data_IF_057039895010
#
_entry.id   IF_057039895010
#
_cell.length_a   1.000
_cell.length_b   1.000
_cell.length_c   1.000
_cell.angle_alpha   90.00
_cell.angle_beta   90.00
_cell.angle_gamma   90.00
#
_symmetry.space_group_name_H-M   'P 1'
#
loop_
_entity.id
_entity.type
_entity.pdbx_description
1 polymer ?
#
# COMPACT_ATOMS: atom_id res chain seq x y z
N UNK A 1 19.24 0.09 4.47
CA UNK A 1 17.67 -0.24 5.00
C UNK A 1 17.22 -0.39 3.10
N UNK A 2 17.33 -1.04 2.50
CA UNK A 2 16.22 -1.02 1.26
C UNK A 2 14.90 -1.32 1.76
N UNK A 3 14.36 -0.05 1.32
CA UNK A 3 12.56 -0.25 1.63
C UNK A 3 12.46 -0.96 0.07
N UNK A 4 12.47 -2.36 0.66
CA UNK A 4 11.94 -3.43 -0.56
C UNK A 4 10.29 -3.09 -0.53
N UNK A 5 9.95 -1.81 -0.96
CA UNK A 5 8.54 -2.36 -1.95
C UNK A 5 7.94 -3.49 -2.60
N UNK A 6 7.23 -3.78 -2.22
CA UNK A 6 6.93 -5.59 -3.08
C UNK A 6 6.58 -5.14 -4.65
N UNK A 7 7.90 -5.48 -5.39
CA UNK A 7 8.22 -5.58 -6.70
C UNK A 7 6.67 -6.02 -7.17
N UNK A 8 6.17 -7.06 -6.71
CA UNK A 8 5.02 -7.29 -7.51
C UNK A 8 3.81 -7.05 -7.80
N UNK A 9 3.01 -6.33 -7.25
CA UNK A 9 2.30 -5.53 -6.87
C UNK A 9 2.25 -4.45 -7.86
N UNK A 10 3.08 -3.80 -8.02
CA UNK A 10 3.39 -2.79 -9.00
C UNK A 10 3.45 -3.48 -10.29
N UNK A 11 3.70 -4.65 -10.54
CA UNK A 11 4.08 -4.97 -11.82
C UNK A 11 2.60 -5.57 -12.67
N UNK A 12 1.78 -6.04 -11.64
CA UNK A 12 0.60 -6.39 -11.74
C UNK A 12 -0.29 -5.04 -12.41
N UNK A 13 -0.51 -3.79 -11.23
CA UNK A 13 -1.04 -2.77 -12.15
C UNK A 13 -0.40 -2.37 -13.64
N UNK A 14 0.85 -2.30 -13.39
CA UNK A 14 1.35 -2.12 -15.22
C UNK A 14 0.83 -2.97 -16.39
N UNK A 15 0.90 -4.46 -15.85
CA UNK A 15 0.07 -5.21 -16.84
C UNK A 15 -0.94 -4.95 -16.84
N UNK A 16 -1.79 -4.75 -15.97
CA UNK A 16 -3.68 -4.31 -16.36
C UNK A 16 -3.61 -3.25 -16.96
N UNK A 17 -3.17 -2.04 -16.96
CA UNK A 17 -3.07 -1.19 -17.82
C UNK A 17 -2.61 -1.32 -18.93
N UNK A 18 -1.43 -1.78 -19.68
CA UNK A 18 -0.90 -2.24 -20.28
C UNK A 18 -2.26 -3.11 -21.62
N UNK A 19 -2.62 -4.32 -20.70
CA UNK A 19 -3.80 -4.99 -21.21
C UNK A 19 -5.22 -4.46 -22.03
N UNK A 20 -5.70 -3.16 -21.33
CA UNK A 20 -6.35 -2.30 -21.75
C UNK A 20 -6.32 -0.99 -22.53
N UNK A 21 -4.43 -0.87 -22.93
CA UNK A 21 -4.36 -0.25 -23.81
C UNK A 21 -4.61 -0.79 -25.86
N UNK A 22 -5.33 -0.83 -26.38
CA UNK A 22 -5.20 -1.16 -27.93
C UNK A 22 -4.45 -0.12 -28.51
N UNK A 23 -3.51 -0.42 -29.42
CA UNK A 23 -3.09 -0.11 -30.35
C UNK A 23 -4.14 1.08 -31.02
N UNK A 24 -5.07 1.63 -30.99
CA UNK A 24 -5.94 2.24 -32.17
C UNK A 24 -7.12 3.08 -30.62
N UNK A 25 -6.79 4.46 -30.76
CA UNK A 25 -7.04 5.51 -29.64
C UNK A 25 -8.31 6.29 -30.10
N UNK A 26 -8.52 6.30 -31.04
CA UNK A 26 -9.75 7.30 -31.28
C UNK A 26 -11.27 6.99 -30.76
N UNK A 27 -11.72 5.67 -30.70
CA UNK A 27 -13.18 5.77 -30.58
C UNK A 27 -13.01 4.53 -29.27
N UNK A 28 -12.29 4.28 -28.56
CA UNK A 28 -12.46 3.48 -27.22
C UNK A 28 -12.28 3.91 -26.16
N UNK A 29 -11.74 5.32 -26.22
CA UNK A 29 -11.24 6.30 -24.71
C UNK A 29 -12.33 6.49 -23.73
N UNK A 30 -13.25 6.44 -23.83
CA UNK A 30 -14.17 6.12 -22.73
C UNK A 30 -14.47 4.84 -21.91
N UNK A 31 -14.30 3.69 -23.00
CA UNK A 31 -14.32 2.92 -21.87
C UNK A 31 -13.34 1.99 -21.62
N UNK A 32 -12.03 2.98 -22.20
CA UNK A 32 -11.00 2.60 -21.26
C UNK A 32 -10.56 3.63 -20.27
N UNK A 33 -11.23 4.61 -20.49
CA UNK A 33 -11.02 5.01 -18.84
C UNK A 33 -11.55 4.71 -17.60
N UNK A 34 -13.36 4.32 -17.77
CA UNK A 34 -13.75 3.75 -17.22
C UNK A 34 -13.38 2.03 -16.86
N UNK A 35 -13.08 1.26 -17.30
CA UNK A 35 -11.95 -0.10 -17.02
C UNK A 35 -10.70 0.54 -16.37
N UNK A 36 -9.97 1.16 -16.44
CA UNK A 36 -9.09 2.17 -16.11
C UNK A 36 -9.74 2.51 -14.64
N UNK A 37 -10.22 3.09 -14.48
CA UNK A 37 -11.35 3.05 -12.92
C UNK A 37 -11.73 2.30 -11.87
N UNK A 38 -11.87 1.42 -12.82
CA UNK A 38 -12.40 -0.08 -12.00
C UNK A 38 -11.12 -0.88 -11.54
N UNK A 39 -9.76 -1.11 -12.64
CA UNK A 39 -9.41 -1.18 -12.02
C UNK A 39 -8.30 -0.51 -10.75
N UNK A 40 -7.87 1.07 -10.92
CA UNK A 40 -7.34 1.18 -9.81
C UNK A 40 -7.96 1.53 -8.42
N UNK A 41 -9.45 1.32 -8.42
CA UNK A 41 -10.18 1.23 -7.53
C UNK A 41 -10.00 -0.35 -6.66
N UNK A 42 -9.99 -1.41 -7.66
CA UNK A 42 -9.76 -2.75 -7.10
C UNK A 42 -8.48 -2.52 -6.39
N UNK A 43 -7.44 -2.10 -7.05
CA UNK A 43 -5.89 -1.83 -6.81
C UNK A 43 -5.80 -1.19 -5.17
N UNK A 44 -6.63 0.12 -5.58
CA UNK A 44 -6.53 0.81 -3.88
C UNK A 44 -7.32 0.36 -3.22
N UNK A 45 -7.92 -0.70 -3.04
CA UNK A 45 -8.59 -1.55 -2.05
C UNK A 45 -7.73 -2.84 -2.24
N UNK A 46 -6.70 -3.67 -2.64
CA UNK A 46 -5.82 -4.41 -2.35
C UNK A 46 -4.24 -4.16 -1.97
N UNK A 47 -4.30 -2.40 -1.85
CA UNK A 47 -3.31 -1.73 -1.15
C UNK A 47 -3.92 -1.96 -0.17
N UNK A 48 -3.21 -2.95 0.83
CA UNK A 48 -3.20 -2.29 3.04
C UNK A 48 -3.69 -1.00 3.40
N UNK A 49 -4.34 -0.38 2.51
CA UNK A 49 -4.64 1.24 3.01
C UNK A 49 -5.09 1.62 4.05
N UNK A 50 -4.00 1.31 5.43
CA UNK A 50 -4.39 1.77 6.68
C UNK A 50 -4.39 3.31 6.90
N UNK A 51 -5.74 3.11 7.17
CA UNK A 51 -6.34 4.17 7.51
C UNK A 51 -5.39 5.47 8.13
N UNK A 52 -5.23 6.59 8.49
CA UNK A 52 -4.47 7.44 8.94
C UNK A 52 -4.62 6.91 10.14
N UNK A 53 -6.22 6.94 10.86
CA UNK A 53 -6.02 6.63 12.46
C UNK A 53 -5.40 5.06 13.01
N UNK A 54 -5.76 3.93 11.69
CA UNK A 54 -5.03 2.88 11.86
C UNK A 54 -3.86 2.92 12.47
N UNK A 55 -2.66 3.76 11.49
CA UNK A 55 -1.68 3.75 11.63
C UNK A 55 -0.99 4.89 12.90
N UNK A 56 -2.00 5.71 13.25
CA UNK A 56 -1.98 6.32 14.83
C UNK A 56 -1.70 5.39 16.07
N UNK A 57 -2.61 4.60 15.82
CA UNK A 57 -2.94 3.60 17.11
C UNK A 57 -1.93 2.55 16.72
N UNK A 58 -1.24 2.31 15.41
CA UNK A 58 0.27 1.40 16.05
C UNK A 58 0.97 2.18 16.52
N UNK A 59 1.08 3.63 15.91
CA UNK A 59 2.34 4.33 16.76
C UNK A 59 2.75 4.34 17.56
N UNK A 60 1.14 4.35 18.89
CA UNK A 60 0.94 4.37 20.29
C UNK A 60 1.43 3.12 20.69
N UNK A 61 0.67 1.52 20.28
CA UNK A 61 1.61 0.34 20.61
C UNK A 61 2.75 0.28 20.58
N UNK A 62 3.43 0.82 19.58
CA UNK A 62 4.61 0.90 19.52
C UNK A 62 5.33 1.56 20.49
N UNK A 63 4.85 3.02 20.88
CA UNK A 63 5.29 3.79 21.82
C UNK A 63 5.65 2.77 23.64
N UNK A 64 4.08 2.66 23.45
CA UNK A 64 4.21 1.52 25.15
C UNK A 64 5.14 0.09 24.56
N UNK A 65 5.07 -0.30 24.22
CA UNK A 65 6.22 -1.34 23.86
C UNK A 65 7.66 -0.88 24.23
N UNK A 66 8.30 0.52 23.42
CA UNK A 66 9.63 0.87 23.43
C UNK A 66 9.92 1.43 25.54
N UNK A 67 8.48 1.94 26.01
CA UNK A 67 8.21 1.93 27.64
C UNK A 67 8.49 0.91 28.02
N UNK A 68 8.06 0.17 27.70
CA UNK A 68 8.19 -1.37 28.49
C UNK A 68 9.29 -2.01 28.16
N UNK A 69 9.81 -2.25 26.75
CA UNK A 69 11.79 -2.36 27.05
C UNK A 69 12.49 -1.72 28.02
N UNK A 70 12.68 -0.10 27.85
CA UNK A 70 13.33 0.55 28.70
C UNK A 70 13.04 -0.17 30.02
N UNK A 71 12.04 -0.15 30.61
CA UNK A 71 11.91 -0.61 31.81
C UNK A 71 11.92 -1.69 32.40
N UNK A 72 12.14 -2.45 31.06
CA UNK A 72 12.85 -4.10 31.69
C UNK A 72 14.33 -3.94 31.62
N UNK A 73 14.86 -3.33 30.78
CA UNK A 73 16.58 -3.38 30.36
C UNK A 73 17.05 -2.53 31.71
N UNK A 74 16.23 -1.94 32.19
CA UNK A 74 16.75 -1.16 33.52
C UNK A 74 16.56 -1.63 35.02
N UNK A 75 15.39 -2.70 34.92
CA UNK A 75 15.54 -3.95 35.59
C UNK A 75 17.09 -5.10 35.44
N UNK A 76 17.03 -5.16 34.88
CA UNK A 76 18.25 -5.94 34.24
C UNK A 76 19.78 -5.59 34.57
N UNK A 77 19.51 -4.28 34.24
CA UNK A 77 20.81 -2.97 34.75
C UNK A 77 21.14 -2.76 35.67
N UNK A 78 20.28 -3.27 36.47
CA UNK A 78 20.37 -3.30 38.04
C UNK A 78 20.87 -3.87 39.08
#
# INVERSE_FOLDING_TARGET
>A
MECKVKNNRFKELVEGILSIIPKNTETMKDDIKDNLKILLNDYLRKIDVVTREEFDVQREVLLKTRKKLEDLEDKLNK
#
